data_IF_647622376699
#
_entry.id   IF_647622376699
#
_cell.length_a   1.000
_cell.length_b   1.000
_cell.length_c   1.000
_cell.angle_alpha   90.00
_cell.angle_beta   90.00
_cell.angle_gamma   90.00
#
_symmetry.space_group_name_H-M   'P 1'
#
loop_
_entity.id
_entity.type
_entity.pdbx_description
1 polymer ?
#
# COMPACT_ATOMS: atom_id res chain seq x y z
N UNK A 1 1.47 -25.32 22.29
CA UNK A 1 0.41 -24.60 20.88
C UNK A 1 -0.52 -23.72 21.59
N UNK A 2 -0.41 -22.59 21.68
CA UNK A 2 -1.96 -21.96 22.30
C UNK A 2 -3.01 -21.79 21.02
N UNK A 3 -4.31 -22.25 21.10
CA UNK A 3 -5.26 -22.05 20.12
C UNK A 3 -6.07 -20.58 19.89
N UNK A 4 -5.12 -19.27 20.09
CA UNK A 4 -5.33 -18.11 20.29
C UNK A 4 -4.49 -17.83 18.36
N UNK A 5 -3.99 -18.17 18.07
CA UNK A 5 -3.06 -17.71 16.50
C UNK A 5 -4.47 -18.18 16.17
N UNK A 6 -5.31 -19.22 15.77
CA UNK A 6 -6.30 -19.08 14.76
C UNK A 6 -7.74 -18.25 14.80
N UNK A 7 -7.84 -17.71 16.07
CA UNK A 7 -8.80 -16.47 16.36
C UNK A 7 -8.60 -15.21 15.81
N UNK A 8 -7.29 -14.83 16.15
CA UNK A 8 -6.53 -13.49 15.96
C UNK A 8 -6.89 -13.61 13.85
N UNK A 9 -6.25 -14.77 13.49
CA UNK A 9 -6.46 -14.95 11.94
C UNK A 9 -7.78 -14.54 11.10
N UNK A 10 -8.95 -14.99 12.15
CA UNK A 10 -9.73 -14.81 11.33
C UNK A 10 -10.71 -13.28 11.71
N UNK A 11 -10.14 -12.94 12.84
CA UNK A 11 -10.86 -11.44 13.25
C UNK A 11 -10.28 -10.60 12.43
N UNK A 12 -8.93 -10.60 11.84
CA UNK A 12 -8.19 -10.08 10.84
C UNK A 12 -8.60 -9.67 9.44
N UNK A 13 -8.80 -10.86 9.06
CA UNK A 13 -9.58 -11.20 7.82
C UNK A 13 -10.85 -10.39 7.86
N UNK A 14 -11.62 -10.37 9.06
CA UNK A 14 -13.22 -10.56 8.69
C UNK A 14 -12.91 -8.75 8.85
N UNK A 15 -12.10 -7.95 9.84
CA UNK A 15 -12.28 -6.87 9.75
C UNK A 15 -11.36 -6.08 8.58
N UNK A 16 -10.22 -6.70 7.70
CA UNK A 16 -10.01 -6.27 6.39
C UNK A 16 -10.87 -6.45 4.96
N UNK A 17 -11.94 -7.39 4.93
CA UNK A 17 -12.93 -7.15 3.93
C UNK A 17 -13.70 -5.90 4.50
N UNK A 18 -13.99 -5.45 6.04
CA UNK A 18 -14.73 -4.21 6.00
C UNK A 18 -14.22 -2.51 5.39
N UNK A 19 -12.44 -2.81 5.23
CA UNK A 19 -11.92 -1.82 4.53
C UNK A 19 -12.77 -0.98 3.32
N UNK A 20 -12.59 -0.23 2.99
CA UNK A 20 -13.81 0.49 1.67
C UNK A 20 -13.13 -0.03 0.68
N UNK A 21 -13.49 0.13 -0.45
CA UNK A 21 -13.34 -0.69 -1.84
C UNK A 21 -12.03 0.24 -2.39
N UNK A 22 -12.13 1.39 -2.37
CA UNK A 22 -11.10 1.88 -2.54
C UNK A 22 -9.51 1.73 -1.95
N UNK A 23 -9.18 1.23 -0.56
CA UNK A 23 -8.59 0.32 -0.12
C UNK A 23 -7.73 -1.03 -0.45
N UNK A 24 -9.21 -1.60 -0.97
CA UNK A 24 -8.59 -2.74 -1.66
C UNK A 24 -8.35 -2.78 -3.35
N UNK A 25 -8.53 -1.48 -3.60
CA UNK A 25 -7.92 -1.39 -4.92
C UNK A 25 -6.47 -0.45 -5.14
N UNK A 26 -6.24 0.27 -3.68
CA UNK A 26 -4.97 0.67 -3.88
C UNK A 26 -3.96 -0.16 -3.62
N UNK A 27 -4.49 -1.11 -2.27
CA UNK A 27 -3.51 -1.26 -1.56
C UNK A 27 -2.59 -2.39 -2.23
N UNK A 28 -2.99 -3.20 -3.71
CA UNK A 28 -1.98 -4.28 -4.11
C UNK A 28 -1.11 -3.45 -5.00
N UNK A 29 -0.92 -2.08 -5.15
CA UNK A 29 -0.36 -1.67 -6.28
C UNK A 29 0.65 -0.98 -5.33
N UNK A 30 0.27 -0.29 -4.10
CA UNK A 30 1.16 -0.09 -2.98
C UNK A 30 2.00 -1.52 -2.60
N UNK A 31 1.51 -2.70 -2.51
CA UNK A 31 2.42 -3.51 -2.12
C UNK A 31 3.26 -3.79 -2.98
N UNK A 32 3.09 -4.06 -4.53
CA UNK A 32 3.79 -4.18 -5.49
C UNK A 32 5.17 -3.46 -5.38
N UNK A 33 4.78 -1.82 -5.59
CA UNK A 33 5.85 -0.95 -5.34
C UNK A 33 7.02 -0.35 -4.75
N UNK A 34 5.99 -1.14 -2.86
CA UNK A 34 6.94 -1.41 -1.79
C UNK A 34 8.03 -2.89 -1.88
N UNK A 35 7.30 -3.96 -2.51
CA UNK A 35 8.23 -5.26 -2.78
C UNK A 35 9.13 -4.92 -4.23
N UNK A 36 9.36 -3.74 -4.87
CA UNK A 36 9.92 -3.75 -6.05
C UNK A 36 11.01 -2.68 -5.24
N UNK A 37 10.34 -1.44 -4.58
CA UNK A 37 11.53 -0.47 -4.15
C UNK A 37 12.49 -0.83 -3.02
N UNK A 38 11.76 -1.02 -2.01
CA UNK A 38 12.34 -1.62 -0.49
C UNK A 38 12.87 -2.97 -0.41
N UNK A 39 14.24 -3.15 -1.07
CA UNK A 39 15.22 -3.94 -1.06
C UNK A 39 16.69 -3.31 -1.00
N UNK A 40 17.71 -4.11 -0.49
CA UNK A 40 19.19 -3.93 0.36
C UNK A 40 19.74 -3.08 -0.96
N UNK A 41 19.46 -3.57 -1.85
CA UNK A 41 20.27 -2.89 -2.95
C UNK A 41 20.32 -1.87 -3.82
N UNK A 42 18.88 -1.18 -2.96
CA UNK A 42 18.30 -0.33 -3.95
C UNK A 42 18.98 1.32 -2.72
N UNK A 43 20.17 2.28 -3.35
CA UNK A 43 20.38 3.29 -2.90
C UNK A 43 19.78 4.03 -2.52
N UNK A 44 18.66 4.49 -3.18
CA UNK A 44 18.13 5.38 -2.92
C UNK A 44 16.62 5.43 -1.36
N UNK A 45 16.43 3.80 -1.69
CA UNK A 45 15.64 3.02 -0.51
C UNK A 45 16.63 2.98 0.72
N UNK A 46 17.78 2.03 0.66
CA UNK A 46 18.28 2.24 1.11
C UNK A 46 19.78 3.20 2.19
N UNK A 47 20.15 3.17 3.27
CA UNK A 47 19.13 2.64 4.89
C UNK A 47 18.05 3.69 4.61
N UNK A 48 17.84 4.73 4.03
CA UNK A 48 16.55 5.47 4.72
C UNK A 48 16.06 6.09 3.20
N UNK A 49 14.54 5.79 3.16
CA UNK A 49 14.14 6.52 1.85
C UNK A 49 14.05 8.10 2.08
N UNK A 50 14.41 8.52 0.71
CA UNK A 50 13.90 10.19 0.71
C UNK A 50 12.52 10.56 0.11
N UNK A 51 12.44 12.10 0.39
CA UNK A 51 10.57 12.36 0.12
C UNK A 51 10.48 12.45 -1.11
N UNK A 52 11.87 12.15 -2.12
CA UNK A 52 11.43 12.69 -3.77
C UNK A 52 11.13 11.14 -4.09
N UNK A 53 11.65 10.23 -3.65
CA UNK A 53 11.40 8.77 -3.54
C UNK A 53 10.17 8.48 -3.49
N UNK A 54 9.46 8.69 -2.17
CA UNK A 54 7.98 8.76 -1.61
C UNK A 54 7.16 9.08 -2.78
N UNK A 55 7.41 10.76 -3.15
CA UNK A 55 6.46 11.05 -4.17
C UNK A 55 6.30 10.93 -5.21
N UNK A 56 7.53 10.65 -5.44
CA UNK A 56 7.29 9.51 -7.26
C UNK A 56 6.51 7.95 -6.80
N UNK A 57 6.96 7.22 -5.95
CA UNK A 57 6.10 6.04 -5.55
C UNK A 57 4.34 6.10 -5.68
N UNK A 58 4.30 7.64 -5.07
CA UNK A 58 2.96 7.99 -4.84
C UNK A 58 2.44 8.27 -6.69
N UNK A 59 3.31 9.08 -7.10
CA UNK A 59 2.46 9.27 -8.60
C UNK A 59 2.94 8.34 -9.06
N UNK A 60 3.29 7.10 -9.40
CA UNK A 60 3.70 5.81 -9.87
C UNK A 60 2.36 5.19 -9.94
N UNK A 61 2.29 5.02 -8.35
CA UNK A 61 0.11 4.36 -7.49
C UNK A 61 -0.69 4.77 -8.24
N UNK A 62 -0.54 6.46 -8.50
CA UNK A 62 -1.86 7.23 -9.02
C UNK A 62 -1.94 7.05 -10.48
N UNK A 63 -0.49 7.02 -11.00
CA UNK A 63 -0.71 6.86 -12.86
C UNK A 63 -1.26 5.37 -13.10
N UNK A 64 -1.13 4.10 -12.10
CA UNK A 64 -2.02 2.80 -12.23
C UNK A 64 -2.95 3.15 -12.23
N UNK A 65 -4.09 3.60 -11.40
CA UNK A 65 -5.09 3.61 -10.92
C UNK A 65 -5.74 4.45 -12.06
N UNK A 66 -5.20 5.49 -12.51
CA UNK A 66 -5.88 6.18 -13.96
C UNK A 66 -6.32 5.05 -15.25
N UNK A 67 -4.68 4.53 -15.52
CA UNK A 67 -4.97 3.50 -16.41
C UNK A 67 -5.93 2.52 -15.92
N UNK A 68 -5.77 2.10 -15.07
CA UNK A 68 -7.37 0.80 -15.23
C UNK A 68 -8.37 1.63 -14.89
N UNK A 69 -8.64 2.61 -15.32
CA UNK A 69 -10.11 3.60 -16.42
C UNK A 69 -10.88 3.99 -15.25
N UNK A 70 -10.46 3.62 -14.06
CA UNK A 70 -12.01 3.78 -12.90
C UNK A 70 -11.88 5.12 -12.19
N UNK A 71 -10.60 5.89 -12.54
CA UNK A 71 -10.77 7.82 -11.66
C UNK A 71 -10.30 8.46 -13.00
N UNK A 72 -10.95 8.15 -14.01
CA UNK A 72 -11.05 8.57 -14.79
C UNK A 72 -12.30 9.80 -14.50
N UNK A 73 -11.74 11.19 -13.71
CA UNK A 73 -12.56 11.85 -13.51
C UNK A 73 -12.41 12.97 -14.38
N UNK A 74 -13.68 12.93 -14.95
CA UNK A 74 -14.20 14.22 -16.19
C UNK A 74 -13.50 15.48 -15.22
N UNK A 75 -12.35 16.40 -16.05
CA UNK A 75 -11.54 17.58 -15.89
C UNK A 75 -12.46 18.55 -14.91
N UNK A 76 -11.84 18.52 -13.61
CA UNK A 76 -12.88 19.29 -12.72
C UNK A 76 -12.27 19.51 -11.00
N UNK A 77 -11.75 18.25 -10.51
CA UNK A 77 -11.87 18.17 -9.38
C UNK A 77 -10.01 18.48 -8.83
N UNK A 78 -9.54 19.43 -8.84
CA UNK A 78 -7.69 19.40 -8.17
C UNK A 78 -7.98 19.15 -6.72
N UNK A 79 -8.64 18.93 -5.97
CA UNK A 79 -9.17 18.73 -4.07
C UNK A 79 -9.47 17.71 -4.10
N UNK A 80 -9.79 16.39 -5.18
CA UNK A 80 -9.80 14.83 -5.11
C UNK A 80 -8.56 14.25 -5.45
N UNK A 81 -7.75 14.87 -6.81
CA UNK A 81 -6.50 14.34 -6.91
C UNK A 81 -5.66 14.69 -5.27
N UNK A 82 -5.81 15.46 -4.95
CA UNK A 82 -4.80 15.72 -3.71
C UNK A 82 -5.19 14.52 -2.60
N UNK A 83 -6.22 14.52 -2.43
CA UNK A 83 -7.06 13.43 -1.00
C UNK A 83 -6.49 11.82 -1.60
N UNK A 84 -6.35 11.66 -2.85
CA UNK A 84 -6.47 10.78 -2.86
C UNK A 84 -4.39 10.35 -3.22
N UNK A 85 -3.98 11.31 -3.70
CA UNK A 85 -2.62 11.28 -3.54
C UNK A 85 -2.01 11.08 -1.96
N UNK A 86 -2.48 11.71 -1.03
CA UNK A 86 -2.29 12.05 0.06
C UNK A 86 -2.92 10.52 1.02
N UNK A 87 -3.90 9.87 0.52
CA UNK A 87 -4.06 8.79 1.21
C UNK A 87 -3.04 7.57 0.57
N UNK A 88 -2.08 7.69 -0.83
CA UNK A 88 -2.06 6.50 -1.59
C UNK A 88 -0.60 6.77 -0.66
N UNK A 89 0.06 8.30 -0.34
CA UNK A 89 1.04 8.30 0.99
C UNK A 89 0.43 8.07 2.18
N UNK A 90 -0.12 7.94 2.42
CA UNK A 90 -0.36 7.33 3.73
C UNK A 90 -0.31 5.54 3.84
N UNK A 91 -0.84 5.38 2.77
CA UNK A 91 -0.66 3.41 2.52
C UNK A 91 0.60 3.15 2.50
N UNK A 92 1.32 3.75 1.68
CA UNK A 92 2.97 3.55 1.24
C UNK A 92 3.91 3.98 2.33
N UNK A 93 3.81 4.37 3.17
CA UNK A 93 4.78 5.12 4.55
C UNK A 93 3.99 3.97 5.20
N UNK A 94 2.65 3.34 5.64
CA UNK A 94 2.49 2.82 6.59
C UNK A 94 3.37 0.97 6.09
N UNK A 95 2.66 0.56 4.92
CA UNK A 95 3.31 -0.25 4.19
C UNK A 95 4.97 -0.32 4.70
N UNK A 96 5.72 0.27 4.22
CA UNK A 96 6.94 0.36 4.27
C UNK A 96 7.73 0.69 5.87
N UNK A 97 6.46 0.50 6.69
CA UNK A 97 6.82 1.32 8.04
C UNK A 97 6.95 -0.39 8.76
N UNK A 98 5.81 -0.70 8.56
CA UNK A 98 5.03 -2.39 8.64
C UNK A 98 6.22 -3.72 8.74
N UNK A 99 7.06 -3.27 6.97
CA UNK A 99 7.64 -4.30 6.78
C UNK A 99 9.24 -4.28 7.17
N UNK A 100 9.40 -3.06 8.07
CA UNK A 100 10.72 -2.83 8.76
C UNK A 100 9.99 -2.94 10.34
N UNK A 101 9.32 -2.80 10.53
CA UNK A 101 8.81 -3.54 12.13
C UNK A 101 8.48 -4.54 12.26
N UNK A 102 7.80 -5.29 11.68
CA UNK A 102 7.84 -6.75 11.69
C UNK A 102 7.77 -7.52 10.33
N UNK A 103 8.79 -7.93 10.41
CA UNK A 103 9.03 -9.05 9.35
C UNK A 103 8.33 -10.45 9.24
N UNK A 104 7.72 -10.68 10.80
CA UNK A 104 7.13 -11.94 10.21
C UNK A 104 5.52 -11.47 10.14
N UNK A 105 5.13 -10.26 9.68
CA UNK A 105 3.88 -10.33 9.19
C UNK A 105 3.74 -10.44 8.15
N UNK A 106 4.63 -10.60 7.22
CA UNK A 106 4.64 -10.91 5.75
C UNK A 106 3.46 -12.71 5.71
N UNK A 107 2.31 -12.48 6.07
CA UNK A 107 1.43 -13.46 5.83
C UNK A 107 1.74 -13.75 4.38
N UNK A 108 2.05 -14.79 3.92
CA UNK A 108 2.42 -15.39 2.30
C UNK A 108 0.31 -15.04 2.14
N UNK A 109 0.19 -14.32 1.20
CA UNK A 109 -1.15 -14.07 0.41
C UNK A 109 -1.27 -15.55 -0.32
N UNK A 110 -1.84 -16.50 0.34
CA UNK A 110 -2.48 -17.52 -0.20
C UNK A 110 -3.57 -17.16 -1.33
N UNK A 111 -2.72 -16.82 -2.26
CA UNK A 111 -3.77 -16.82 -3.04
C UNK A 111 -4.71 -17.92 -4.06
N UNK A 112 -5.58 -18.45 -3.51
CA UNK A 112 -6.01 -19.59 -4.24
C UNK A 112 -7.65 -19.53 -4.17
#
# INVERSE_FOLDING_TARGET
MYPYDGYWTCYEMEVERMYPEIYHRIYPHVCRICDREDHPYNHRMYPFPKREIIDRMVDEVYGQMEEDEMYRTPDGFGSQRNLLRDLIAILLIRELLDRRRFPRRRRPWAYY
#
